data_IF_252507377295
#
_entry.id   IF_252507377295
#
_cell.length_a   1.000
_cell.length_b   1.000
_cell.length_c   1.000
_cell.angle_alpha   90.00
_cell.angle_beta   90.00
_cell.angle_gamma   90.00
#
_symmetry.space_group_name_H-M   'P 1'
#
loop_
_entity.id
_entity.type
_entity.pdbx_description
1 polymer ?
#
# COMPACT_ATOMS: atom_id res chain seq x y z
N UNK A 1 -5.45 6.50 4.58
CA UNK A 1 -7.02 6.24 3.42
C UNK A 1 -6.35 6.11 1.92
N UNK A 2 -6.39 5.08 0.98
CA UNK A 2 -5.90 4.98 -0.05
C UNK A 2 -6.00 5.61 -1.38
N UNK A 3 -4.74 6.28 -1.61
CA UNK A 3 -5.11 7.47 -2.68
C UNK A 3 -5.78 7.18 -4.27
N UNK A 4 -4.88 5.77 -4.47
CA UNK A 4 -5.72 5.43 -5.61
C UNK A 4 -6.96 4.77 -5.60
N UNK A 5 -7.78 4.51 -4.25
CA UNK A 5 -8.53 4.16 -4.82
C UNK A 5 -9.49 4.48 -5.59
N UNK A 6 -9.53 6.04 -5.80
CA UNK A 6 -10.45 6.76 -6.50
C UNK A 6 -9.95 6.52 -8.45
N UNK A 7 -9.01 6.40 -8.48
CA UNK A 7 -8.42 5.99 -9.55
C UNK A 7 -8.60 4.74 -10.56
N UNK A 8 -8.32 3.29 -9.92
CA UNK A 8 -8.55 2.39 -9.77
C UNK A 8 -10.12 1.68 -10.02
N UNK A 9 -10.30 1.43 -11.18
CA UNK A 9 -11.56 0.61 -11.23
C UNK A 9 -11.45 -1.01 -11.67
N UNK A 10 -11.77 -1.42 -11.00
CA UNK A 10 -11.96 -2.97 -11.24
C UNK A 10 -12.68 -3.29 -12.35
N UNK A 11 -13.94 -2.64 -12.61
CA UNK A 11 -14.91 -2.82 -13.62
C UNK A 11 -14.97 -2.18 -14.73
N UNK A 12 -13.80 -1.63 -14.66
CA UNK A 12 -13.13 -0.65 -16.09
C UNK A 12 -12.59 -1.81 -17.21
N UNK A 13 -12.05 -2.21 -18.16
CA UNK A 13 -11.61 -2.47 -19.22
C UNK A 13 -9.95 -2.91 -18.60
N UNK A 14 -9.28 -3.94 -17.81
CA UNK A 14 -7.55 -4.41 -17.74
C UNK A 14 -7.39 -4.98 -18.63
N UNK A 15 -7.39 -4.31 -20.12
CA UNK A 15 -6.48 -4.39 -21.39
C UNK A 15 -5.14 -3.37 -20.88
N UNK A 16 -4.20 -4.09 -21.76
CA UNK A 16 -2.85 -3.39 -21.15
C UNK A 16 -2.71 -1.64 -21.41
N UNK A 17 -3.54 -1.41 -22.06
CA UNK A 17 -3.71 -0.24 -22.82
C UNK A 17 -4.26 1.17 -21.40
N UNK A 18 -5.74 0.38 -21.15
CA UNK A 18 -6.62 0.87 -20.10
C UNK A 18 -5.87 0.48 -18.70
N UNK A 19 -5.28 -0.17 -17.92
CA UNK A 19 -4.85 -0.29 -17.30
C UNK A 19 -3.36 0.50 -17.14
N UNK A 20 -2.58 1.03 -18.27
CA UNK A 20 -1.59 1.75 -18.24
C UNK A 20 -1.89 3.21 -18.23
N UNK A 21 -3.39 3.85 -18.53
CA UNK A 21 -3.76 4.93 -18.51
C UNK A 21 -4.15 5.07 -17.04
N UNK A 22 -4.21 3.88 -16.36
CA UNK A 22 -5.00 4.11 -14.63
C UNK A 22 -4.06 4.59 -14.43
N UNK A 23 -2.72 3.92 -14.23
CA UNK A 23 -1.70 4.19 -13.64
C UNK A 23 -0.96 5.52 -14.14
N UNK A 24 -1.14 5.85 -15.35
CA UNK A 24 -0.70 7.28 -15.88
C UNK A 24 -1.42 8.56 -15.39
N UNK A 25 -2.72 8.29 -14.71
CA UNK A 25 -3.41 8.76 -14.09
C UNK A 25 -3.34 9.09 -12.73
N UNK A 26 -3.10 7.79 -12.21
CA UNK A 26 -2.50 7.69 -10.68
C UNK A 26 -1.35 8.80 -10.64
N UNK A 27 -0.14 8.97 -11.45
CA UNK A 27 0.89 9.37 -11.52
C UNK A 27 0.63 11.18 -11.38
N UNK A 28 0.09 11.67 -11.96
CA UNK A 28 -0.22 13.02 -11.79
C UNK A 28 -1.37 13.81 -10.66
N UNK A 29 -1.16 12.51 -9.39
CA UNK A 29 -2.07 12.70 -8.19
C UNK A 29 -1.15 13.55 -7.20
N UNK A 30 -1.25 15.23 -7.31
CA UNK A 30 0.00 16.04 -6.20
C UNK A 30 0.20 15.27 -4.97
N UNK A 31 -0.70 14.39 -4.37
CA UNK A 31 -0.18 14.26 -3.02
C UNK A 31 0.86 13.10 -2.86
N UNK A 32 1.17 12.57 -4.09
CA UNK A 32 2.08 11.60 -3.72
C UNK A 32 3.54 12.62 -3.58
N UNK A 33 3.58 14.09 -3.84
CA UNK A 33 4.66 14.64 -3.49
C UNK A 33 4.79 15.25 -1.73
N UNK A 34 3.73 14.80 -1.02
CA UNK A 34 3.20 15.27 0.29
C UNK A 34 3.59 14.09 1.48
N UNK A 35 3.92 13.08 0.82
CA UNK A 35 3.27 11.57 1.59
C UNK A 35 5.21 10.93 1.03
N UNK A 36 5.58 9.82 2.66
CA UNK A 36 6.90 9.47 2.08
C UNK A 36 6.54 7.95 1.76
N UNK A 37 5.45 7.84 1.35
CA UNK A 37 4.71 6.10 1.03
C UNK A 37 3.66 5.59 0.96
N UNK A 38 3.80 4.91 -0.17
CA UNK A 38 1.84 4.22 -0.37
C UNK A 38 1.74 2.80 0.53
N UNK A 39 0.33 2.42 0.94
CA UNK A 39 -0.12 1.66 1.31
C UNK A 39 -0.38 0.54 0.26
N UNK A 40 0.65 -0.42 0.09
CA UNK A 40 0.54 -1.53 -1.31
C UNK A 40 -0.26 -2.71 -0.36
N UNK A 41 -0.25 -2.88 0.41
CA UNK A 41 -0.82 -3.96 1.25
C UNK A 41 -2.56 -3.82 2.24
N UNK A 42 -3.49 -3.92 1.56
CA UNK A 42 -4.48 -3.14 2.62
C UNK A 42 -5.13 -5.00 2.83
N UNK A 43 -5.68 -5.33 4.15
CA UNK A 43 -6.25 -6.39 4.23
C UNK A 43 -7.69 -6.35 3.82
N UNK A 44 -8.21 -5.03 3.63
CA UNK A 44 -9.77 -5.28 2.90
C UNK A 44 -10.19 -5.03 1.96
N UNK A 45 -8.24 -4.57 0.78
CA UNK A 45 -8.19 -4.68 -0.60
C UNK A 45 -8.28 -5.98 -1.13
N UNK A 46 -8.89 -5.53 -2.26
CA UNK A 46 -8.84 -6.97 -3.39
C UNK A 46 -7.09 -7.27 -3.82
N UNK A 47 -7.16 -8.28 -4.49
CA UNK A 47 -5.77 -8.74 -4.64
C UNK A 47 -4.85 -7.80 -6.12
N UNK A 48 -6.04 -7.14 -7.10
CA UNK A 48 -5.58 -6.33 -7.68
C UNK A 48 -6.01 -4.56 -7.63
N UNK A 49 -6.45 -4.62 -6.64
CA UNK A 49 -6.20 -3.29 -5.81
C UNK A 49 -5.07 -3.32 -5.11
N UNK A 50 -4.32 -4.35 -4.43
CA UNK A 50 -3.16 -4.45 -3.83
C UNK A 50 -2.19 -4.10 -5.12
N UNK A 51 -2.35 -4.85 -5.89
CA UNK A 51 -1.25 -5.16 -7.19
C UNK A 51 -1.13 -3.59 -8.03
N UNK A 52 -2.38 -3.04 -8.18
CA UNK A 52 -2.14 -1.57 -8.51
C UNK A 52 -1.74 -0.41 -7.76
N UNK A 53 -2.00 -0.95 -6.71
CA UNK A 53 -0.58 0.47 -5.58
C UNK A 53 0.54 -0.10 -5.28
N UNK A 54 0.74 -1.39 -5.43
CA UNK A 54 2.52 -1.62 -6.09
C UNK A 54 3.04 -1.25 -6.94
N UNK A 55 2.24 -1.65 -8.62
CA UNK A 55 2.40 -0.56 -9.78
C UNK A 55 2.66 0.60 -9.46
N UNK A 56 1.97 1.37 -9.26
CA UNK A 56 2.09 2.64 -8.58
C UNK A 56 3.18 3.35 -8.01
N UNK A 57 3.39 2.36 -6.32
CA UNK A 57 4.70 2.88 -5.74
C UNK A 57 5.71 2.37 -6.35
N UNK A 58 5.97 1.45 -7.32
CA UNK A 58 7.11 1.44 -8.22
C UNK A 58 7.28 2.48 -9.31
N UNK A 59 6.81 2.55 -9.85
CA UNK A 59 6.53 4.20 -10.43
C UNK A 59 7.13 5.18 -9.78
N UNK A 60 6.72 5.51 -8.84
CA UNK A 60 6.67 6.80 -8.17
C UNK A 60 8.20 6.80 -7.49
N UNK A 61 8.71 5.27 -7.31
CA UNK A 61 9.48 4.61 -6.61
C UNK A 61 9.45 5.03 -4.83
N UNK A 62 8.45 4.83 -4.59
CA UNK A 62 8.05 4.94 -3.02
C UNK A 62 7.73 3.72 -2.27
N UNK A 63 8.53 3.93 -0.74
CA UNK A 63 8.64 2.40 -0.24
C UNK A 63 6.99 2.20 0.11
N UNK A 64 6.60 0.67 0.34
CA UNK A 64 5.13 0.34 0.42
C UNK A 64 4.88 -0.02 1.72
N UNK A 65 4.05 0.53 2.54
CA UNK A 65 3.02 0.03 4.12
C UNK A 65 1.89 -1.01 3.41
N UNK A 66 2.08 -1.94 4.37
CA UNK A 66 0.94 -2.87 4.54
C UNK A 66 0.03 -2.67 6.41
N UNK A 67 -1.41 -3.00 6.12
CA UNK A 67 -2.13 -2.78 7.09
C UNK A 67 -3.48 -3.48 6.64
N UNK A 68 -3.79 -4.40 7.88
CA UNK A 68 -4.60 -5.73 8.12
C UNK A 68 -6.09 -4.32 7.67
N UNK A 69 -6.37 -3.26 7.89
CA UNK A 69 -7.25 -2.81 8.42
C UNK A 69 -9.25 -3.67 9.16
N UNK A 70 -8.40 -4.54 10.59
CA UNK A 70 -8.97 -5.09 10.46
C UNK A 70 -10.81 -4.72 11.67
N UNK A 71 -11.59 -4.87 10.73
CA UNK A 71 -13.05 -4.66 11.16
C UNK A 71 -13.37 -5.81 11.97
N UNK A 72 -12.59 -7.14 12.19
CA UNK A 72 -13.39 -8.40 12.24
C UNK A 72 -11.89 -9.30 13.00
N UNK A 73 -12.25 -10.54 13.51
CA UNK A 73 -11.12 -11.06 13.91
C UNK A 73 -10.26 -11.83 13.02
N UNK A 74 -10.87 -12.05 11.93
CA UNK A 74 -10.30 -12.63 10.85
C UNK A 74 -9.96 -11.83 10.11
N UNK A 75 -9.56 -10.47 10.04
CA UNK A 75 -9.21 -9.55 9.61
C UNK A 75 -7.82 -9.31 9.87
N UNK A 76 -7.49 -9.86 11.10
CA UNK A 76 -6.12 -9.30 12.13
C UNK A 76 -4.84 -9.93 11.94
N UNK A 77 -3.84 -9.54 11.42
CA UNK A 77 -2.71 -10.02 10.71
C UNK A 77 -2.53 -10.54 9.43
N UNK A 78 -3.69 -9.88 8.66
CA UNK A 78 -3.89 -10.27 6.91
C UNK A 78 -2.52 -9.66 6.06
N UNK A 79 -2.38 -8.17 6.40
CA UNK A 79 -0.68 -7.48 6.50
C UNK A 79 -0.44 -7.07 7.29
N UNK A 80 0.68 -5.97 7.29
CA UNK A 80 1.85 -5.56 8.48
C UNK A 80 2.68 -4.86 7.86
N UNK A 81 3.37 -3.80 8.03
CA UNK A 81 4.36 -2.70 7.82
C UNK A 81 4.97 -3.27 8.37
N UNK A 82 6.58 -4.10 8.18
CA UNK A 82 7.96 -4.47 8.21
C UNK A 82 8.71 -3.60 8.45
N UNK A 83 9.41 -3.04 9.49
CA UNK A 83 10.28 -2.46 9.87
C UNK A 83 11.57 -2.89 9.91
N UNK A 84 12.96 -1.92 9.35
CA UNK A 84 14.40 -2.79 9.39
C UNK A 84 15.06 -2.01 10.74
N UNK A 85 14.10 -1.29 11.28
CA UNK A 85 14.61 -0.85 12.60
C UNK A 85 13.80 -0.78 13.63
N UNK A 86 14.42 -0.59 14.70
CA UNK A 86 13.85 -1.15 15.88
C UNK A 86 12.99 0.06 16.42
N UNK A 87 11.73 -0.14 16.52
CA UNK A 87 10.57 0.90 17.04
C UNK A 87 10.58 1.22 18.35
N UNK A 88 10.78 2.08 19.02
CA UNK A 88 10.62 1.78 20.36
C UNK A 88 9.54 3.36 20.84
N UNK A 89 9.17 4.10 20.02
CA UNK A 89 8.45 5.14 19.86
C UNK A 89 7.87 5.75 18.51
N UNK A 90 7.16 7.01 18.96
CA UNK A 90 6.64 7.84 17.58
C UNK A 90 7.70 8.31 16.75
N UNK A 91 8.77 8.59 17.79
CA UNK A 91 10.02 9.53 16.93
C UNK A 91 10.83 8.68 15.88
N UNK A 92 11.21 7.30 16.71
CA UNK A 92 11.57 6.46 15.47
C UNK A 92 10.80 5.86 14.46
N UNK A 93 9.23 5.78 14.80
CA UNK A 93 8.51 5.15 13.55
C UNK A 93 8.41 6.17 12.56
N UNK A 94 8.53 7.72 13.00
CA UNK A 94 8.29 8.83 11.80
C UNK A 94 9.79 8.48 11.42
N UNK A 95 10.84 8.84 11.97
CA UNK A 95 12.49 8.29 11.57
C UNK A 95 12.30 7.27 9.99
N UNK A 96 12.14 5.84 10.69
CA UNK A 96 11.80 4.91 9.56
C UNK A 96 10.91 5.25 8.55
N UNK A 97 9.55 5.71 8.66
CA UNK A 97 8.86 6.35 7.78
C UNK A 97 9.40 6.90 6.58
N UNK A 98 10.13 8.15 6.96
CA UNK A 98 10.82 8.90 6.03
C UNK A 98 11.59 8.36 5.63
N UNK A 99 12.87 7.37 5.85
CA UNK A 99 13.64 6.92 5.66
C UNK A 99 13.75 5.80 4.67
N UNK A 100 12.50 5.10 4.58
CA UNK A 100 11.85 4.04 3.60
C UNK A 100 12.42 2.95 3.54
N UNK A 101 13.13 2.98 5.07
CA UNK A 101 13.69 1.38 5.68
C UNK A 101 12.19 0.19 6.16
N UNK A 102 11.48 0.00 5.15
CA UNK A 102 10.06 -1.00 5.96
C UNK A 102 9.66 -1.77 4.12
N UNK A 103 9.10 -2.44 4.26
CA UNK A 103 8.11 -3.08 3.34
C UNK A 103 6.97 -3.45 4.25
N UNK A 104 5.59 -3.68 3.12
CA UNK A 104 4.79 -4.45 3.60
C UNK A 104 4.82 -5.94 3.25
N UNK A 105 4.21 -6.55 4.44
CA UNK A 105 4.33 -7.95 4.31
C UNK A 105 2.81 -8.56 4.63
N UNK A 106 2.50 -9.37 3.77
CA UNK A 106 1.20 -10.39 3.80
C UNK A 106 1.90 -11.39 4.63
N UNK A 107 0.78 -11.93 5.95
CA UNK A 107 1.23 -12.22 6.97
C UNK A 107 0.16 -13.67 6.68
N UNK A 108 0.85 -14.48 7.25
CA UNK A 108 -0.18 -16.18 6.65
C UNK A 108 -0.62 -15.93 8.21
N UNK A 109 -1.79 -15.86 8.49
CA UNK A 109 -3.09 -16.14 9.66
C UNK A 109 -2.87 -17.79 10.24
N UNK A 110 -2.20 -18.36 10.98
CA UNK A 110 -2.68 -19.54 11.39
C UNK A 110 -3.69 -19.25 12.14
N UNK A 111 -4.96 -19.83 12.08
CA UNK A 111 -5.83 -19.61 12.89
C UNK A 111 -5.57 -20.33 14.47
N UNK A 112 -4.97 -20.48 15.45
CA UNK A 112 -4.77 -21.14 16.40
C UNK A 112 -6.18 -21.79 16.92
#
# INVERSE_FOLDING_TARGET
AHPYRRVYRETAPQDKASYSEMINRGLRNEVFGMVDGIEVGNGRGTDKENEFSGNLAKELKMPGTGASDAHKLSDIGTYATEFYDKITGSDDLIVSIKSGRYDARKLDIHPA
#
